data_IF_387723674334
#
_entry.id   IF_387723674334
#
_cell.length_a   1.000
_cell.length_b   1.000
_cell.length_c   1.000
_cell.angle_alpha   90.00
_cell.angle_beta   90.00
_cell.angle_gamma   90.00
#
_symmetry.space_group_name_H-M   'P 1'
#
loop_
_entity.id
_entity.type
_entity.pdbx_description
1 polymer ?
#
# COMPACT_ATOMS: atom_id res chain seq x y z
N UNK A 1 2.90 35.34 -14.49
CA UNK A 1 3.17 33.71 -13.86
C UNK A 1 2.83 33.60 -12.47
N UNK A 2 2.31 32.66 -12.16
CA UNK A 2 1.27 32.25 -10.94
C UNK A 2 2.39 32.82 -9.50
N UNK A 3 3.35 32.29 -9.57
CA UNK A 3 4.39 32.40 -8.79
C UNK A 3 5.69 32.90 -9.11
N UNK A 4 5.74 33.90 -7.45
CA UNK A 4 7.41 35.04 -8.30
C UNK A 4 8.78 34.15 -8.32
N UNK A 5 9.62 34.49 -8.77
CA UNK A 5 10.84 34.11 -8.85
C UNK A 5 11.20 33.52 -7.56
N UNK A 6 11.18 34.15 -6.42
CA UNK A 6 11.73 33.92 -5.10
C UNK A 6 10.98 32.74 -4.73
N UNK A 7 9.54 32.60 -5.08
CA UNK A 7 8.51 31.19 -4.86
C UNK A 7 9.37 30.22 -5.59
N UNK A 8 9.59 30.53 -6.80
CA UNK A 8 10.14 29.32 -7.45
C UNK A 8 11.32 28.98 -7.43
N UNK A 9 12.46 29.99 -6.51
CA UNK A 9 13.71 29.62 -6.15
C UNK A 9 13.49 28.91 -4.51
N UNK A 10 12.62 29.15 -3.95
CA UNK A 10 11.98 27.73 -2.78
C UNK A 10 12.01 26.36 -3.61
N UNK A 11 11.20 26.39 -4.70
CA UNK A 11 10.46 25.01 -4.73
C UNK A 11 11.99 24.27 -5.56
N UNK A 12 13.01 24.93 -6.10
CA UNK A 12 14.08 24.42 -6.18
C UNK A 12 14.92 23.85 -5.22
N UNK A 13 14.99 24.72 -4.57
CA UNK A 13 15.35 24.18 -2.98
C UNK A 13 15.26 23.08 -2.28
N UNK A 14 13.84 23.22 -2.80
CA UNK A 14 12.73 21.91 -1.85
C UNK A 14 13.44 21.07 -2.86
N UNK A 15 13.46 21.04 -4.82
CA UNK A 15 13.25 19.31 -4.99
C UNK A 15 15.25 19.18 -4.96
N UNK A 16 16.03 20.49 -4.27
CA UNK A 16 17.51 20.09 -4.51
C UNK A 16 17.57 19.00 -2.90
N UNK A 17 17.09 19.85 -1.80
CA UNK A 17 17.10 19.22 -0.60
C UNK A 17 16.85 17.33 -0.57
N UNK A 18 15.41 17.37 -1.14
CA UNK A 18 14.61 16.25 -1.36
C UNK A 18 15.79 15.51 -2.06
N UNK A 19 16.31 15.83 -3.14
CA UNK A 19 16.99 15.22 -3.87
C UNK A 19 18.48 14.50 -2.59
N UNK A 20 19.07 15.05 -2.09
CA UNK A 20 20.09 15.07 -1.26
C UNK A 20 19.53 14.42 -0.07
N UNK A 21 18.33 14.18 0.64
CA UNK A 21 18.15 13.38 1.47
C UNK A 21 17.47 11.77 0.78
N UNK A 22 17.63 11.46 -0.42
CA UNK A 22 17.28 10.37 -1.28
C UNK A 22 15.83 10.46 -1.18
N UNK A 23 15.15 11.30 -1.74
CA UNK A 23 13.55 10.93 -1.82
C UNK A 23 13.67 11.99 -3.70
N UNK A 24 13.52 10.96 -4.33
CA UNK A 24 13.19 11.57 -5.92
C UNK A 24 11.95 12.36 -5.69
N UNK A 25 12.16 13.29 -5.86
CA UNK A 25 10.66 14.39 -6.32
C UNK A 25 10.40 14.24 -7.74
N UNK A 26 9.02 13.74 -8.08
CA UNK A 26 8.39 13.92 -9.29
C UNK A 26 7.71 15.10 -9.46
N UNK A 27 7.40 15.02 -10.93
CA UNK A 27 5.81 16.42 -10.99
C UNK A 27 5.23 16.54 -10.59
N UNK A 28 4.49 15.34 -10.26
CA UNK A 28 3.54 15.48 -9.27
C UNK A 28 3.38 16.17 -7.55
N UNK A 29 4.57 15.41 -7.72
CA UNK A 29 5.35 15.85 -5.89
C UNK A 29 5.17 17.19 -6.03
N UNK A 30 5.96 17.75 -6.98
CA UNK A 30 6.48 19.17 -7.31
C UNK A 30 5.16 20.58 -6.96
N UNK A 31 3.78 19.44 -7.88
CA UNK A 31 2.71 20.67 -8.32
C UNK A 31 1.98 20.09 -6.62
N UNK A 32 2.22 19.04 -5.79
CA UNK A 32 1.55 18.90 -4.57
C UNK A 32 2.14 19.94 -3.61
N UNK A 33 3.71 20.43 -3.57
CA UNK A 33 4.35 20.99 -2.68
C UNK A 33 3.36 22.55 -3.10
N UNK A 34 3.78 22.75 -4.18
CA UNK A 34 3.30 24.59 -5.14
C UNK A 34 1.78 24.33 -4.23
N UNK A 35 0.78 23.65 -4.34
CA UNK A 35 -0.56 23.31 -3.87
C UNK A 35 -0.54 23.88 -2.50
N UNK A 36 0.50 23.21 -1.84
CA UNK A 36 0.46 23.01 -0.11
C UNK A 36 1.03 24.90 0.19
N UNK A 37 1.95 25.22 -0.63
CA UNK A 37 1.68 26.75 -0.51
C UNK A 37 0.78 27.47 -0.61
N UNK A 38 0.17 27.54 -1.75
CA UNK A 38 -0.40 28.68 -1.78
C UNK A 38 -1.94 28.20 -0.79
N UNK A 39 -2.05 26.92 -0.55
CA UNK A 39 -3.17 27.20 0.55
C UNK A 39 -2.89 27.46 1.65
N UNK A 40 -1.57 27.30 2.22
CA UNK A 40 -0.93 27.71 3.75
C UNK A 40 -0.78 29.23 3.55
N UNK A 41 -0.21 30.15 2.03
CA UNK A 41 -0.21 31.61 2.37
C UNK A 41 -2.08 32.41 1.82
N UNK A 42 -2.97 31.42 1.92
CA UNK A 42 -4.30 31.46 1.72
C UNK A 42 -4.39 32.34 0.44
N UNK A 43 -3.51 32.08 -0.75
CA UNK A 43 -3.68 32.21 -2.03
C UNK A 43 -4.43 31.61 -2.98
N UNK A 44 -5.27 32.16 -3.73
CA UNK A 44 -6.44 30.84 -4.39
C UNK A 44 -5.58 31.22 -5.92
N UNK A 45 -5.19 30.50 -6.83
CA UNK A 45 -4.84 30.79 -8.56
C UNK A 45 -6.52 30.38 -9.09
N UNK A 46 -6.87 31.00 -9.97
CA UNK A 46 -8.29 30.92 -10.40
C UNK A 46 -8.54 29.63 -11.26
N UNK A 47 -7.00 29.45 -12.11
CA UNK A 47 -7.16 28.88 -13.30
C UNK A 47 -6.53 27.41 -13.03
N UNK A 48 -6.60 27.69 -11.58
CA UNK A 48 -5.96 26.18 -10.96
C UNK A 48 -6.46 25.47 -10.47
N UNK A 49 -6.88 24.09 -11.29
CA UNK A 49 -8.44 23.00 -10.41
C UNK A 49 -8.11 22.63 -9.08
N UNK A 50 -8.48 23.11 -8.25
CA UNK A 50 -8.74 22.32 -6.50
C UNK A 50 -7.03 23.39 -5.93
N UNK A 51 -6.69 24.57 -6.77
CA UNK A 51 -5.50 25.10 -6.42
C UNK A 51 -4.19 24.51 -6.64
N UNK A 52 -4.45 23.45 -7.29
CA UNK A 52 -3.38 22.80 -7.93
C UNK A 52 -2.34 22.90 -9.22
N UNK A 53 -1.31 23.44 -9.25
CA UNK A 53 -0.46 23.77 -10.50
C UNK A 53 -1.14 22.42 -11.37
N UNK A 54 -1.47 22.79 -13.16
CA UNK A 54 -1.52 21.88 -13.45
C UNK A 54 -0.13 21.18 -14.31
N UNK A 55 -0.06 19.58 -15.46
CA UNK A 55 1.06 19.36 -15.73
C UNK A 55 2.08 20.44 -16.35
N UNK A 56 1.31 21.17 -16.97
CA UNK A 56 2.36 21.97 -17.78
C UNK A 56 3.18 23.15 -17.28
N UNK A 57 2.66 23.77 -15.96
CA UNK A 57 3.36 24.41 -15.11
C UNK A 57 4.69 23.75 -14.30
N UNK A 58 4.76 22.60 -14.24
CA UNK A 58 5.36 21.64 -13.71
C UNK A 58 6.54 20.90 -15.09
N UNK A 59 5.97 21.08 -16.23
CA UNK A 59 7.36 21.05 -17.48
C UNK A 59 7.71 22.51 -17.84
N UNK A 60 6.78 23.81 -17.29
CA UNK A 60 7.26 25.08 -17.73
C UNK A 60 8.70 25.49 -16.44
N UNK A 61 8.05 25.28 -15.52
CA UNK A 61 9.07 25.22 -14.32
C UNK A 61 10.40 24.28 -14.65
N UNK A 62 10.22 23.10 -15.04
CA UNK A 62 11.56 22.49 -15.21
C UNK A 62 12.62 22.96 -16.22
N UNK A 63 11.68 23.72 -17.30
CA UNK A 63 12.28 24.19 -18.51
C UNK A 63 13.01 25.86 -18.35
N UNK A 64 12.31 26.38 -17.26
CA UNK A 64 12.94 27.50 -16.55
C UNK A 64 13.87 27.29 -15.76
N UNK A 65 14.33 26.03 -14.91
CA UNK A 65 15.03 25.64 -13.82
C UNK A 65 16.36 24.66 -14.38
N UNK A 66 16.59 24.77 -15.46
CA UNK A 66 17.64 23.96 -16.65
C UNK A 66 19.05 23.31 -15.92
N UNK A 67 19.45 25.03 -15.60
CA UNK A 67 20.78 25.00 -14.96
C UNK A 67 20.92 24.29 -13.86
N UNK A 68 19.46 24.00 -12.75
CA UNK A 68 20.00 23.11 -11.82
C UNK A 68 19.09 22.05 -11.15
N UNK A 69 18.23 22.11 -12.36
CA UNK A 69 17.29 20.68 -12.30
C UNK A 69 17.13 20.07 -13.75
N UNK A 70 17.20 18.92 -13.47
CA UNK A 70 16.68 17.89 -14.69
C UNK A 70 16.38 16.52 -14.13
N UNK A 71 15.43 16.75 -15.61
CA UNK A 71 14.79 15.70 -15.44
C UNK A 71 15.12 13.92 -16.18
N UNK A 72 15.07 13.11 -15.01
CA UNK A 72 15.65 11.95 -15.73
C UNK A 72 14.27 10.81 -15.46
N UNK A 73 14.04 9.74 -16.44
CA UNK A 73 13.68 8.80 -15.69
C UNK A 73 14.36 7.66 -15.01
N UNK A 74 13.95 7.93 -13.49
CA UNK A 74 14.29 6.57 -12.90
C UNK A 74 13.58 5.58 -13.71
N UNK A 75 14.98 4.22 -13.45
CA UNK A 75 14.20 2.87 -13.79
C UNK A 75 13.49 2.12 -12.88
N UNK A 76 12.17 2.32 -13.14
CA UNK A 76 11.44 0.79 -12.52
C UNK A 76 11.60 -0.09 -12.49
N UNK A 77 12.72 -0.51 -11.74
CA UNK A 77 12.88 -1.72 -11.06
C UNK A 77 12.13 -3.03 -10.78
N UNK A 78 11.88 -3.72 -11.75
CA UNK A 78 10.30 -4.39 -11.33
C UNK A 78 10.47 -4.84 -10.10
N UNK A 79 9.15 -5.54 -10.11
CA UNK A 79 9.55 -6.05 -8.25
C UNK A 79 10.00 -7.26 -8.19
N UNK A 80 10.40 -8.13 -8.62
CA UNK A 80 11.14 -9.41 -9.12
C UNK A 80 12.98 -8.80 -8.82
N UNK A 81 13.01 -7.61 -9.25
CA UNK A 81 14.45 -7.37 -9.34
C UNK A 81 14.76 -6.12 -8.25
N UNK A 82 14.14 -5.49 -7.69
CA UNK A 82 13.60 -4.45 -6.46
C UNK A 82 14.43 -4.81 -5.20
N UNK A 83 14.23 -6.05 -5.32
CA UNK A 83 14.86 -7.25 -4.36
C UNK A 83 15.96 -7.79 -4.85
N UNK A 84 17.08 -7.10 -3.80
CA UNK A 84 18.11 -7.50 -3.93
C UNK A 84 19.43 -7.46 -5.12
N UNK A 85 19.29 -6.31 -5.13
CA UNK A 85 20.51 -6.24 -6.05
C UNK A 85 21.57 -5.38 -5.21
N UNK A 86 23.00 -6.01 -5.05
CA UNK A 86 24.06 -5.67 -4.09
C UNK A 86 24.70 -4.37 -4.04
N UNK A 87 24.23 -3.67 -5.44
CA UNK A 87 24.83 -2.55 -5.64
C UNK A 87 23.91 -1.48 -4.98
N UNK A 88 23.02 -1.81 -4.81
CA UNK A 88 21.44 -0.89 -4.20
C UNK A 88 21.78 -0.81 -3.06
N UNK A 89 21.83 -1.57 -2.25
CA UNK A 89 22.72 -1.61 -0.86
C UNK A 89 23.59 -0.96 -1.08
N UNK A 90 24.73 -1.44 -1.80
CA UNK A 90 26.06 -0.79 -2.11
C UNK A 90 25.89 0.69 -2.08
N UNK A 91 25.61 0.93 -2.90
CA UNK A 91 25.04 2.41 -2.97
C UNK A 91 24.19 3.06 -1.74
N UNK A 92 23.01 2.59 -1.27
CA UNK A 92 22.54 2.88 0.06
C UNK A 92 23.57 3.78 0.87
N UNK A 93 24.35 2.25 1.18
CA UNK A 93 25.27 2.05 2.59
C UNK A 93 26.47 3.58 2.07
N UNK A 94 26.81 3.66 1.17
CA UNK A 94 27.78 4.35 0.90
C UNK A 94 27.41 6.26 0.54
N UNK A 95 25.96 6.18 0.52
CA UNK A 95 25.44 7.72 0.62
C UNK A 95 25.72 7.81 2.50
N UNK A 96 24.71 6.80 3.11
CA UNK A 96 24.73 7.18 4.49
C UNK A 96 25.48 6.97 5.29
N UNK A 97 26.52 6.63 4.90
CA UNK A 97 27.88 6.73 5.75
C UNK A 97 28.78 7.83 6.54
N UNK A 98 28.62 8.61 5.44
CA UNK A 98 28.83 9.77 5.93
C UNK A 98 27.86 10.68 6.17
N UNK A 99 26.58 10.09 6.69
CA UNK A 99 25.54 11.25 7.53
C UNK A 99 25.43 10.49 8.65
N UNK A 100 25.79 9.24 8.65
CA UNK A 100 25.90 8.63 10.36
C UNK A 100 26.92 8.96 10.67
N UNK A 101 28.23 9.42 10.33
CA UNK A 101 29.05 9.15 10.76
C UNK A 101 28.91 10.56 11.94
N UNK A 102 29.96 9.72 13.54
CA UNK A 102 29.86 11.15 14.21
C UNK A 102 28.15 11.16 15.41
N UNK A 103 27.16 10.56 14.40
CA UNK A 103 25.85 10.56 15.02
C UNK A 103 25.57 9.63 16.23
N UNK A 104 25.34 9.42 17.33
CA UNK A 104 25.41 8.68 18.31
C UNK A 104 23.90 7.99 18.07
N UNK A 105 24.04 6.84 18.24
CA UNK A 105 22.66 6.00 18.57
C UNK A 105 20.97 6.68 19.08
N UNK A 106 21.20 7.26 20.57
CA UNK A 106 20.09 8.14 20.98
C UNK A 106 19.67 9.17 19.47
N UNK A 107 20.55 9.35 18.61
CA UNK A 107 20.11 10.68 18.06
C UNK A 107 19.86 9.82 16.40
N UNK A 108 20.10 8.50 15.74
CA UNK A 108 19.66 8.24 14.72
C UNK A 108 18.01 7.07 14.94
N UNK A 109 16.87 8.24 14.19
CA UNK A 109 15.62 7.51 14.71
C UNK A 109 15.18 6.75 13.47
N UNK A 110 14.13 6.17 13.45
CA UNK A 110 13.34 5.52 12.38
C UNK A 110 11.70 5.21 12.29
N UNK A 111 11.22 5.88 11.65
CA UNK A 111 9.90 6.15 11.65
C UNK A 111 9.09 5.16 10.82
N UNK A 112 7.59 4.74 10.93
CA UNK A 112 7.14 4.13 9.84
C UNK A 112 5.83 4.10 10.44
N UNK A 113 4.79 3.78 9.64
CA UNK A 113 3.41 3.96 9.63
C UNK A 113 2.65 2.24 9.93
N UNK A 114 2.26 2.23 10.85
CA UNK A 114 1.16 1.33 11.29
C UNK A 114 -0.34 1.23 11.01
N UNK A 115 -0.96 0.04 10.95
CA UNK A 115 -2.35 -0.06 10.66
C UNK A 115 -2.76 -0.89 12.39
N UNK A 116 -3.52 -0.74 13.08
CA UNK A 116 -3.79 -1.18 14.15
C UNK A 116 -5.62 -1.55 13.46
N UNK A 117 -5.86 -2.87 13.04
CA UNK A 117 -7.48 -3.43 12.23
C UNK A 117 -8.14 -3.58 13.27
N UNK A 118 -9.61 -3.53 13.32
CA UNK A 118 -10.53 -4.51 13.95
C UNK A 118 -11.21 -5.39 13.68
N UNK A 119 -10.02 -6.09 12.87
CA UNK A 119 -10.70 -7.54 12.45
C UNK A 119 -9.33 -8.31 13.08
N UNK A 120 -9.41 -8.60 14.00
CA UNK A 120 -8.59 -10.27 14.35
C UNK A 120 -8.07 -11.29 13.58
N UNK A 121 -9.07 -11.00 12.02
CA UNK A 121 -8.22 -11.95 10.86
C UNK A 121 -8.34 -13.52 11.40
N UNK A 122 -7.79 -14.24 10.50
CA UNK A 122 -7.94 -15.92 10.55
C UNK A 122 -7.02 -16.43 11.83
N UNK A 123 -8.15 -17.26 12.54
CA UNK A 123 -6.92 -18.38 13.08
C UNK A 123 -7.56 -19.83 13.06
N UNK A 124 -6.33 -20.56 13.79
CA UNK A 124 -6.52 -22.04 14.03
C UNK A 124 -7.54 -22.34 14.59
N UNK A 125 -9.07 -23.26 14.16
CA UNK A 125 -10.31 -24.00 14.70
C UNK A 125 -10.31 -25.13 14.97
N UNK A 126 -10.31 -25.51 16.39
CA UNK A 126 -10.99 -27.42 16.58
C UNK A 126 -11.83 -27.46 15.96
N UNK A 127 -12.24 -28.06 14.61
CA UNK A 127 -13.37 -28.38 14.12
C UNK A 127 -13.55 -30.43 13.91
N UNK A 128 -14.30 -30.78 13.76
CA UNK A 128 -14.54 -32.34 12.87
C UNK A 128 -13.68 -32.39 12.28
N UNK A 129 -13.24 -33.42 11.86
CA UNK A 129 -12.08 -34.13 11.19
C UNK A 129 -12.46 -34.44 10.20
N UNK A 130 -12.77 -33.68 9.19
CA UNK A 130 -12.95 -34.26 7.35
C UNK A 130 -14.03 -32.82 7.33
N UNK A 131 -14.28 -31.36 7.98
CA UNK A 131 -14.21 -30.52 7.38
C UNK A 131 -13.53 -29.55 6.60
N UNK A 132 -14.02 -29.17 5.42
CA UNK A 132 -13.37 -28.85 4.63
C UNK A 132 -12.91 -26.94 4.99
N UNK A 133 -13.81 -26.35 5.28
CA UNK A 133 -14.47 -25.07 5.39
C UNK A 133 -15.33 -24.61 6.56
N UNK A 134 -14.06 -24.53 7.76
CA UNK A 134 -14.86 -23.84 9.03
C UNK A 134 -15.35 -22.62 9.01
N UNK A 135 -16.57 -22.17 9.02
CA UNK A 135 -16.85 -20.87 8.91
C UNK A 135 -17.19 -20.44 10.73
N UNK A 136 -16.54 -19.14 11.10
CA UNK A 136 -16.95 -18.55 12.06
C UNK A 136 -17.56 -17.23 12.08
N UNK A 137 -18.91 -17.19 12.31
CA UNK A 137 -19.22 -15.94 12.19
C UNK A 137 -18.72 -14.91 13.20
N UNK A 138 -18.18 -13.73 12.98
CA UNK A 138 -17.73 -12.36 13.80
C UNK A 138 -17.87 -10.92 13.62
N UNK A 139 -18.72 -10.13 14.14
CA UNK A 139 -18.79 -8.97 13.71
C UNK A 139 -17.72 -8.48 13.82
N UNK A 140 -16.72 -8.03 12.56
CA UNK A 140 -15.66 -7.58 12.61
C UNK A 140 -15.86 -6.54 11.42
N UNK A 141 -15.64 -4.97 11.49
CA UNK A 141 -14.96 -4.29 10.10
C UNK A 141 -13.77 -4.53 9.62
N UNK A 142 -13.65 -3.75 8.22
CA UNK A 142 -12.35 -3.38 8.10
C UNK A 142 -11.75 -2.02 8.24
N UNK A 143 -12.15 -1.77 9.19
CA UNK A 143 -11.86 -0.32 9.87
C UNK A 143 -10.17 -0.56 10.57
N UNK A 144 -9.49 0.30 9.97
CA UNK A 144 -8.18 0.67 10.50
C UNK A 144 -7.88 1.76 11.15
N UNK A 145 -7.45 2.15 12.24
CA UNK A 145 -6.68 3.49 13.16
C UNK A 145 -5.43 3.54 12.83
N UNK A 146 -4.80 4.35 12.04
CA UNK A 146 -3.96 4.32 11.66
C UNK A 146 -1.92 5.20 12.72
N UNK A 147 -1.34 4.69 13.02
CA UNK A 147 -0.43 5.12 13.95
C UNK A 147 1.19 4.80 13.58
N UNK A 148 1.23 5.94 13.32
CA UNK A 148 2.92 6.69 13.54
C UNK A 148 3.93 5.92 14.45
N UNK A 149 4.79 5.34 14.32
CA UNK A 149 6.05 4.80 15.13
C UNK A 149 7.00 5.03 15.11
N UNK A 150 7.74 5.66 15.86
CA UNK A 150 9.04 6.27 15.62
C UNK A 150 9.94 6.04 17.10
N UNK A 151 11.24 5.19 16.75
CA UNK A 151 12.25 4.28 17.62
C UNK A 151 13.54 5.18 17.71
N UNK A 152 14.47 5.27 18.15
CA UNK A 152 15.97 5.12 17.85
C UNK A 152 16.53 3.83 18.27
N UNK A 153 17.67 4.23 17.83
CA UNK A 153 19.03 2.55 17.43
C UNK A 153 19.48 2.47 19.49
N UNK A 154 18.73 3.42 20.32
CA UNK A 154 19.12 2.95 21.56
C UNK A 154 17.76 2.32 21.78
N UNK A 155 16.97 2.09 21.24
CA UNK A 155 15.45 1.27 21.91
C UNK A 155 14.78 2.30 22.53
N UNK A 156 14.84 3.98 22.70
CA UNK A 156 13.99 4.55 22.71
C UNK A 156 12.86 4.97 22.12
N UNK A 157 11.39 4.42 22.48
CA UNK A 157 10.34 4.72 21.21
C UNK A 157 9.81 6.07 21.75
N UNK A 158 9.63 6.97 20.86
CA UNK A 158 9.03 8.18 20.82
C UNK A 158 7.43 7.90 21.21
N UNK A 159 6.63 9.05 21.92
CA UNK A 159 4.94 8.91 22.12
C UNK A 159 4.69 8.21 20.67
N UNK A 160 3.60 8.12 20.87
CA UNK A 160 2.45 7.67 19.30
C UNK A 160 1.99 8.67 19.03
N UNK A 161 1.68 8.51 17.43
CA UNK A 161 0.74 9.82 16.75
C UNK A 161 -0.41 8.67 16.36
N UNK A 162 -1.77 8.84 16.75
CA UNK A 162 -2.46 8.35 16.56
C UNK A 162 -3.57 9.39 14.94
N UNK A 163 -4.14 8.48 13.67
CA UNK A 163 -4.96 9.38 13.21
C UNK A 163 -5.74 8.52 12.79
N UNK A 164 -7.08 9.17 13.09
CA UNK A 164 -8.36 8.79 13.23
C UNK A 164 -9.04 9.28 11.68
N UNK A 165 -9.84 8.01 10.96
CA UNK A 165 -10.60 8.62 9.83
C UNK A 165 -11.53 9.27 10.68
N UNK A 166 -11.70 10.11 10.54
CA UNK A 166 -12.75 11.94 10.80
C UNK A 166 -12.75 12.86 10.27
N UNK A 167 -13.74 13.47 10.04
CA UNK A 167 -13.82 15.43 9.93
C UNK A 167 -13.52 15.94 11.35
N UNK A 168 -14.46 15.49 12.66
CA UNK A 168 -14.02 16.17 14.12
C UNK A 168 -13.32 14.79 14.96
N UNK A 169 -12.63 15.72 15.81
CA UNK A 169 -12.53 15.00 17.03
C UNK A 169 -13.04 15.70 18.07
N UNK A 170 -12.91 14.43 19.45
CA UNK A 170 -14.01 14.53 20.57
C UNK A 170 -12.94 14.36 21.54
N UNK A 171 -13.28 14.99 22.64
CA UNK A 171 -11.97 14.53 23.94
C UNK A 171 -12.32 13.19 24.31
N UNK A 172 -13.22 12.78 24.67
CA UNK A 172 -12.92 11.34 24.58
C UNK A 172 -12.11 10.19 23.76
N UNK A 173 -12.04 10.58 22.50
CA UNK A 173 -11.20 9.57 22.01
C UNK A 173 -9.50 9.74 22.09
N UNK A 174 -8.83 10.64 22.98
CA UNK A 174 -7.74 10.96 23.93
C UNK A 174 -7.85 10.43 25.26
N UNK A 175 -8.65 9.77 25.97
CA UNK A 175 -8.69 9.67 27.59
C UNK A 175 -8.17 8.37 27.52
N UNK A 176 -7.63 8.05 28.51
CA UNK A 176 -7.03 6.60 29.07
C UNK A 176 -5.71 5.80 28.15
N UNK A 177 -5.54 6.56 27.14
CA UNK A 177 -4.33 6.35 25.92
C UNK A 177 -2.73 6.15 26.56
N UNK A 178 -2.28 5.54 25.39
CA UNK A 178 -0.57 6.53 26.58
C UNK A 178 0.05 7.45 26.88
N UNK A 179 0.28 7.66 28.05
CA UNK A 179 1.28 8.37 28.02
C UNK A 179 2.20 9.40 27.01
N UNK A 180 1.80 10.52 26.77
CA UNK A 180 2.36 11.60 25.95
C UNK A 180 1.68 11.65 24.70
N UNK A 181 0.94 10.03 24.06
CA UNK A 181 0.49 9.77 22.96
C UNK A 181 -0.60 11.32 22.22
N UNK A 182 0.24 11.29 21.04
CA UNK A 182 -1.12 12.39 20.09
C UNK A 182 -1.96 11.85 19.82
N UNK A 183 -3.06 12.49 19.29
CA UNK A 183 -4.04 12.01 18.58
C UNK A 183 -4.51 13.36 17.34
N UNK A 184 -4.81 12.84 16.20
CA UNK A 184 -5.35 13.54 14.77
C UNK A 184 -6.07 12.78 14.29
N UNK A 185 -6.75 13.56 13.02
CA UNK A 185 -7.46 13.41 12.53
C UNK A 185 -8.03 13.52 10.85
N UNK A 186 -8.19 12.64 9.86
CA UNK A 186 -8.19 13.16 8.52
C UNK A 186 -9.44 12.30 7.83
N UNK A 187 -9.99 12.77 6.90
CA UNK A 187 -10.89 12.74 6.31
C UNK A 187 -10.65 10.87 5.61
N UNK A 188 -9.78 10.51 5.39
CA UNK A 188 -9.61 9.54 4.82
C UNK A 188 -8.80 8.59 5.95
N UNK A 189 -8.00 8.73 6.78
CA UNK A 189 -7.68 7.97 8.01
C UNK A 189 -6.02 8.00 7.65
N UNK A 190 -5.42 8.25 6.75
CA UNK A 190 -4.08 8.18 6.26
C UNK A 190 -3.46 9.31 6.54
N UNK A 191 -2.45 9.05 6.70
CA UNK A 191 -1.40 9.86 6.99
C UNK A 191 -1.02 10.64 5.61
N UNK A 192 -1.15 11.86 5.45
CA UNK A 192 -1.10 12.94 4.00
C UNK A 192 0.27 13.94 4.82
N UNK A 193 0.50 14.92 3.98
CA UNK A 193 1.60 15.59 4.68
C UNK A 193 1.25 16.90 5.34
N UNK A 194 -0.11 16.86 5.47
CA UNK A 194 -0.71 17.66 7.14
C UNK A 194 -0.32 17.30 8.08
N UNK A 195 -0.83 16.05 7.96
CA UNK A 195 -0.65 14.94 9.27
C UNK A 195 0.83 14.89 9.48
N UNK A 196 1.47 14.52 8.37
CA UNK A 196 3.21 14.34 8.70
C UNK A 196 3.67 15.71 9.07
N UNK A 197 3.54 16.66 8.44
CA UNK A 197 4.18 18.30 9.19
C UNK A 197 3.52 18.19 10.84
N UNK A 198 2.19 18.32 11.28
CA UNK A 198 1.32 17.99 12.43
C UNK A 198 2.24 17.16 13.53
N UNK A 199 2.45 15.89 12.86
CA UNK A 199 3.43 15.06 13.68
C UNK A 199 4.66 14.86 14.11
N UNK A 200 5.55 15.39 13.01
CA UNK A 200 6.90 16.61 12.80
C UNK A 200 7.27 17.52 13.71
N UNK A 201 6.53 18.06 13.52
CA UNK A 201 6.39 19.48 14.52
C UNK A 201 5.97 19.76 16.13
N UNK A 202 4.86 18.42 15.93
CA UNK A 202 4.18 18.71 17.53
C UNK A 202 4.84 17.15 18.67
N UNK A 203 5.51 16.50 17.81
CA UNK A 203 5.98 15.52 18.79
C UNK A 203 7.97 15.74 18.46
N UNK A 204 7.88 15.23 17.04
CA UNK A 204 9.13 15.36 16.57
C UNK A 204 9.98 16.01 16.78
N UNK A 205 10.16 17.28 16.55
CA UNK A 205 11.12 18.14 16.36
C UNK A 205 11.25 18.67 18.06
N UNK A 206 10.37 19.02 19.16
CA UNK A 206 11.08 19.36 20.49
C UNK A 206 11.84 18.01 21.04
N UNK A 207 11.89 16.62 20.46
CA UNK A 207 12.78 15.69 21.38
C UNK A 207 14.30 16.00 20.33
N UNK A 208 13.71 15.90 19.00
CA UNK A 208 15.13 16.35 18.48
C UNK A 208 15.93 18.10 18.39
N UNK A 209 15.02 18.64 19.31
CA UNK A 209 15.72 20.25 19.55
C UNK A 209 16.29 19.67 20.78
N UNK A 210 15.95 18.91 21.99
CA UNK A 210 16.59 18.34 23.24
C UNK A 210 17.74 17.74 22.97
N UNK A 211 18.15 17.18 21.77
CA UNK A 211 19.24 16.58 21.72
C UNK A 211 20.29 17.27 20.55
N UNK A 212 21.90 17.07 21.55
CA UNK A 212 22.80 18.03 20.73
C UNK A 212 23.45 17.07 19.52
N UNK A 213 23.98 18.26 18.90
CA UNK A 213 24.77 17.52 17.70
C UNK A 213 23.52 16.95 16.23
N UNK A 214 23.89 16.41 15.56
CA UNK A 214 23.22 16.20 14.45
C UNK A 214 22.20 14.88 14.68
N UNK A 215 21.11 14.99 13.94
CA UNK A 215 20.11 14.13 14.16
C UNK A 215 19.73 13.68 12.99
N UNK A 216 19.58 12.12 12.79
CA UNK A 216 19.11 11.91 11.42
C UNK A 216 17.48 10.83 11.84
N UNK A 217 16.77 10.87 10.95
CA UNK A 217 15.62 10.46 10.75
C UNK A 217 15.54 9.54 9.61
N UNK A 218 14.98 8.28 9.76
CA UNK A 218 15.19 7.47 8.57
C UNK A 218 13.91 6.58 8.53
N UNK A 219 13.26 6.72 6.70
CA UNK A 219 11.90 5.97 7.14
C UNK A 219 11.91 6.10 5.50
N UNK A 220 10.70 5.71 4.87
CA UNK A 220 10.00 5.38 3.56
C UNK A 220 8.99 6.37 3.67
N UNK A 221 8.65 6.61 2.30
CA UNK A 221 7.40 7.46 1.81
C UNK A 221 7.32 8.84 2.24
N UNK A 222 8.88 9.37 2.11
CA UNK A 222 8.60 11.35 2.43
C UNK A 222 8.73 12.35 1.16
N UNK A 223 8.50 11.52 0.28
CA UNK A 223 8.43 13.11 -1.12
C UNK A 223 7.26 13.80 -1.32
N UNK A 224 5.71 13.45 -1.03
CA UNK A 224 4.71 13.74 -0.95
C UNK A 224 4.52 14.62 0.10
N UNK A 225 5.06 14.24 1.51
CA UNK A 225 4.58 14.56 2.47
C UNK A 225 5.09 15.69 3.51
N UNK A 226 6.59 16.36 3.05
CA UNK A 226 7.64 16.85 3.37
C UNK A 226 7.11 18.43 3.02
N UNK A 227 6.74 19.34 3.92
CA UNK A 227 6.68 21.08 2.99
C UNK A 227 7.78 21.47 3.94
N UNK A 228 7.71 22.48 3.23
CA UNK A 228 8.86 23.61 3.17
C UNK A 228 9.37 23.94 4.46
N UNK A 229 8.23 24.03 5.38
CA UNK A 229 8.26 24.32 6.68
C UNK A 229 9.37 23.31 7.58
N UNK A 230 8.99 22.26 7.23
CA UNK A 230 9.89 20.65 7.69
C UNK A 230 10.99 21.04 7.58
N UNK A 231 11.28 21.75 6.10
CA UNK A 231 13.13 21.87 5.85
C UNK A 231 13.55 22.66 6.45
N UNK A 232 13.07 23.61 6.10
CA UNK A 232 13.59 24.53 6.82
C UNK A 232 13.97 24.49 8.85
N UNK A 233 12.80 23.71 9.48
CA UNK A 233 13.44 23.24 10.82
C UNK A 233 14.34 22.34 10.88
N UNK A 234 14.25 21.42 10.03
CA UNK A 234 15.45 20.32 9.48
C UNK A 234 16.88 21.14 9.54
N UNK A 235 17.00 22.12 8.86
CA UNK A 235 18.59 22.77 8.50
C UNK A 235 18.55 23.81 9.75
N UNK A 236 17.88 24.26 10.37
CA UNK A 236 17.80 25.31 11.54
C UNK A 236 18.08 24.33 12.66
N UNK A 237 18.06 23.02 12.70
CA UNK A 237 18.19 22.48 13.76
C UNK A 237 18.78 20.80 13.58
N UNK A 238 19.93 21.01 12.37
CA UNK A 238 20.87 20.00 12.06
C UNK A 238 20.04 18.41 12.09
N UNK A 239 18.69 18.80 11.94
CA UNK A 239 18.17 17.14 11.70
C UNK A 239 18.15 17.00 9.64
N UNK A 240 18.55 15.77 9.57
CA UNK A 240 18.77 15.11 8.27
C UNK A 240 17.78 13.96 8.09
N UNK A 241 17.18 13.88 7.15
CA UNK A 241 16.54 12.98 6.60
C UNK A 241 16.76 11.95 5.75
N UNK A 242 17.03 10.70 5.35
CA UNK A 242 17.20 9.90 5.30
C UNK A 242 16.14 8.79 4.48
N UNK A 243 15.93 8.41 3.42
CA UNK A 243 14.89 7.90 2.37
C UNK A 243 15.62 6.44 2.54
N UNK A 244 14.61 5.19 2.82
CA UNK A 244 14.86 4.42 2.38
C UNK A 244 15.21 3.92 1.16
N UNK A 245 16.09 2.92 0.58
CA UNK A 245 15.50 2.59 -1.16
C UNK A 245 14.43 1.92 -1.19
N UNK A 246 13.62 1.95 -2.72
CA UNK A 246 12.84 1.17 -3.05
C UNK A 246 12.25 -0.05 -2.90
N UNK A 247 11.59 -0.38 -2.36
CA UNK A 247 11.33 -1.96 -2.05
C UNK A 247 12.26 -2.68 -1.20
N UNK A 248 12.88 -1.66 -0.52
CA UNK A 248 13.86 -2.34 0.97
C UNK A 248 13.59 -2.45 1.99
N UNK A 249 12.03 -2.10 2.01
CA UNK A 249 11.17 -2.23 3.59
C UNK A 249 11.45 -3.38 4.37
N UNK A 250 11.20 -4.61 4.00
CA UNK A 250 11.53 -6.06 4.57
C UNK A 250 13.13 -6.48 5.30
N UNK A 251 14.28 -5.16 4.43
CA UNK A 251 15.62 -5.38 4.87
C UNK A 251 16.33 -3.99 5.55
N UNK A 252 15.86 -2.85 5.06
CA UNK A 252 16.44 -1.89 5.79
C UNK A 252 15.23 -0.98 6.44
N UNK A 253 14.21 -1.49 6.94
CA UNK A 253 12.89 -0.84 7.76
C UNK A 253 13.20 -1.62 8.99
N UNK A 254 13.93 -0.88 10.20
CA UNK A 254 13.81 -1.36 11.65
C UNK A 254 12.71 -1.53 11.87
N UNK A 255 11.45 -0.92 11.77
CA UNK A 255 10.31 -1.44 12.52
C UNK A 255 9.45 -2.85 11.87
N UNK A 256 9.58 -2.63 10.81
CA UNK A 256 8.96 -3.53 9.67
C UNK A 256 9.62 -5.22 10.44
N UNK A 257 11.32 -5.13 10.49
CA UNK A 257 12.14 -6.36 10.25
C UNK A 257 11.69 -6.87 11.99
N UNK A 258 11.25 -5.79 13.13
CA UNK A 258 11.62 -6.55 14.95
C UNK A 258 10.55 -5.80 15.50
N UNK A 259 9.49 -4.89 15.11
CA UNK A 259 8.77 -4.09 15.79
C UNK A 259 7.43 -4.56 15.36
N UNK A 260 6.83 -4.51 14.44
CA UNK A 260 5.23 -4.05 13.61
C UNK A 260 4.98 -5.86 13.63
N UNK A 261 5.87 -6.75 13.77
CA UNK A 261 5.13 -8.00 14.01
C UNK A 261 4.74 -8.18 15.20
N UNK A 262 5.18 -7.86 16.49
CA UNK A 262 4.95 -8.05 17.72
C UNK A 262 4.05 -7.24 18.34
N UNK A 263 3.78 -6.11 17.86
CA UNK A 263 2.52 -4.92 17.45
C UNK A 263 1.29 -5.90 17.10
N UNK A 264 1.19 -5.69 15.69
CA UNK A 264 -0.20 -6.42 15.42
C UNK A 264 -0.47 -7.92 16.06
N UNK A 265 0.69 -8.81 16.34
CA UNK A 265 0.50 -10.01 17.20
C UNK A 265 -0.29 -9.66 18.74
N UNK A 266 0.36 -9.32 19.37
CA UNK A 266 0.12 -8.66 20.73
C UNK A 266 -1.54 -8.10 20.57
N UNK A 267 -1.71 -7.25 19.52
CA UNK A 267 -3.16 -6.04 19.19
C UNK A 267 -4.09 -7.03 18.75
N UNK A 268 -4.22 -8.51 18.06
CA UNK A 268 -4.97 -9.35 17.89
C UNK A 268 -5.57 -10.13 19.42
N UNK A 269 -4.23 -10.33 19.92
CA UNK A 269 -4.85 -10.75 20.85
C UNK A 269 -5.57 -9.90 21.96
N UNK A 270 -5.54 -8.87 22.73
CA UNK A 270 -5.91 -7.75 23.18
C UNK A 270 -7.58 -7.57 22.50
N UNK A 271 -7.84 -7.44 21.15
CA UNK A 271 -8.59 -7.29 20.55
C UNK A 271 -9.50 -8.54 20.62
N UNK A 272 -9.11 -9.80 20.69
CA UNK A 272 -9.93 -10.59 20.83
C UNK A 272 -10.17 -10.80 22.40
N UNK A 273 -9.90 -10.41 23.55
CA UNK A 273 -10.05 -10.30 24.75
C UNK A 273 -10.64 -9.41 24.87
N UNK A 274 -11.09 -8.28 24.39
CA UNK A 274 -12.23 -7.13 23.93
C UNK A 274 -13.52 -7.75 23.74
N UNK A 275 -13.39 -8.33 22.54
CA UNK A 275 -14.93 -8.88 21.69
C UNK A 275 -14.88 -9.92 22.62
N UNK A 276 -14.31 -10.35 23.50
CA UNK A 276 -14.87 -11.44 24.10
C UNK A 276 -15.65 -11.20 25.80
N UNK A 277 -15.35 -9.79 25.94
CA UNK A 277 -15.69 -9.46 27.59
C UNK A 277 -16.92 -8.72 27.54
N UNK A 278 -16.85 -7.37 26.42
CA UNK A 278 -17.82 -6.71 25.89
C UNK A 278 -19.04 -7.54 25.35
N UNK A 279 -20.46 -7.54 26.44
CA UNK A 279 -21.61 -8.17 25.94
C UNK A 279 -22.02 -7.28 24.49
N UNK A 280 -21.02 -6.41 23.97
CA UNK A 280 -21.10 -5.55 22.71
C UNK A 280 -20.65 -6.53 21.51
N UNK A 281 -22.37 -6.85 20.62
CA UNK A 281 -21.87 -7.31 19.21
C UNK A 281 -21.54 -6.07 18.61
N UNK A 282 -20.77 -5.14 18.91
CA UNK A 282 -19.77 -4.01 18.08
C UNK A 282 -19.03 -4.85 17.08
N UNK A 283 -19.27 -4.72 16.41
CA UNK A 283 -18.44 -4.43 14.65
C UNK A 283 -17.50 -3.75 14.64
N UNK A 284 -16.84 -2.88 15.52
CA UNK A 284 -15.90 -2.44 15.31
C UNK A 284 -15.70 -1.69 16.49
N UNK A 285 -14.42 -1.03 16.84
CA UNK A 285 -13.69 -0.87 17.90
C UNK A 285 -14.31 0.78 18.10
N UNK A 286 -15.08 1.48 19.11
CA UNK A 286 -15.58 2.75 19.46
C UNK A 286 -14.17 3.94 19.08
N UNK A 287 -14.57 4.94 18.85
CA UNK A 287 -13.14 5.47 18.47
C UNK A 287 -12.72 5.85 20.29
N UNK A 288 -13.55 5.98 21.50
CA UNK A 288 -13.37 5.94 22.72
C UNK A 288 -12.74 5.02 23.84
N UNK A 289 -13.12 3.92 22.95
CA UNK A 289 -12.21 2.58 23.11
C UNK A 289 -11.23 2.57 22.98
N UNK A 290 -10.58 2.85 21.87
CA UNK A 290 -9.21 2.74 21.19
C UNK A 290 -8.09 3.39 21.94
N UNK A 291 -8.35 4.55 22.78
CA UNK A 291 -6.66 4.72 23.40
C UNK A 291 -6.43 3.74 24.30
N UNK A 292 -7.31 3.00 25.49
CA UNK A 292 -7.45 2.53 26.60
C UNK A 292 -6.86 1.03 25.92
N UNK A 293 -7.34 0.57 24.70
CA UNK A 293 -6.73 -0.46 24.11
C UNK A 293 -5.39 -0.69 23.60
N UNK A 294 -4.73 0.86 23.26
CA UNK A 294 -3.66 0.94 22.74
C UNK A 294 -2.63 1.13 24.38
N UNK A 295 -3.04 1.87 25.31
CA UNK A 295 -2.70 1.93 26.53
C UNK A 295 -2.94 0.20 26.63
N UNK A 296 -2.85 -0.73 26.80
CA UNK A 296 -2.87 -2.07 27.46
C UNK A 296 -2.25 -3.08 26.34
N UNK A 297 -1.97 -2.20 24.87
CA UNK A 297 -0.70 -2.84 23.69
C UNK A 297 0.57 -2.37 24.25
N UNK A 298 0.49 -1.19 24.68
CA UNK A 298 2.03 -0.44 24.89
C UNK A 298 2.51 -1.18 26.27
N UNK A 299 2.12 -1.13 27.34
CA UNK A 299 2.39 -2.10 28.59
C UNK A 299 2.64 -3.50 28.28
N UNK A 300 2.08 -4.17 27.14
CA UNK A 300 2.01 -5.58 27.04
C UNK A 300 3.19 -5.57 25.83
N UNK A 301 3.67 -4.77 25.34
CA UNK A 301 5.40 -4.60 24.37
C UNK A 301 5.70 -4.07 25.31
N UNK A 302 6.55 -4.98 26.36
CA UNK A 302 8.18 -4.86 27.23
C UNK A 302 8.91 -4.99 26.53
N UNK A 303 9.03 -5.57 25.84
CA UNK A 303 10.31 -6.09 24.66
C UNK A 303 10.63 -5.12 23.56
N UNK A 304 10.00 -3.70 23.84
CA UNK A 304 9.96 -3.22 22.46
C UNK A 304 11.25 -2.58 22.22
N UNK A 305 12.35 -1.98 23.68
CA UNK A 305 13.08 -1.34 23.62
C UNK A 305 14.60 -2.23 22.59
N UNK A 306 14.36 -4.16 22.90
CA UNK A 306 15.22 -4.51 22.80
C UNK A 306 14.82 -4.76 21.22
N UNK A 307 13.78 -4.93 20.59
CA UNK A 307 13.41 -5.22 19.54
C UNK A 307 13.81 -4.23 18.51
N UNK A 308 14.05 -2.67 19.18
CA UNK A 308 14.20 -1.77 17.88
C UNK A 308 15.65 -1.65 18.26
N UNK A 309 16.37 -2.16 18.83
CA UNK A 309 17.72 -2.36 18.67
C UNK A 309 18.19 -3.67 17.98
N UNK A 310 17.47 -4.73 17.65
CA UNK A 310 17.32 -5.84 17.48
C UNK A 310 17.09 -5.15 15.82
N UNK A 311 16.13 -4.45 15.59
CA UNK A 311 15.75 -3.59 14.03
C UNK A 311 16.58 -3.45 13.55
N UNK A 312 17.80 -2.29 14.35
CA UNK A 312 18.08 -1.53 13.71
C UNK A 312 19.83 -2.35 13.41
N UNK A 313 19.98 -3.30 14.39
CA UNK A 313 21.27 -4.55 13.93
C UNK A 313 21.07 -5.07 12.89
N UNK A 314 19.58 -5.61 12.88
CA UNK A 314 19.31 -6.80 11.60
C UNK A 314 18.93 -6.38 10.37
N UNK A 315 18.89 -4.27 10.25
CA UNK A 315 19.14 -3.48 9.26
C UNK A 315 20.12 -3.26 8.83
N UNK A 316 21.10 -3.15 9.34
CA UNK A 316 22.79 -2.80 9.17
C UNK A 316 22.81 -1.12 9.49
N UNK A 317 21.84 -0.43 10.22
CA UNK A 317 21.74 0.70 10.11
C UNK A 317 22.56 1.18 11.37
N UNK A 318 22.64 0.32 12.99
CA UNK A 318 23.11 0.84 13.78
C UNK A 318 23.14 -0.65 14.66
N UNK A 319 25.28 -0.97 14.54
CA UNK A 319 26.38 -0.35 14.11
C UNK A 319 26.30 -0.48 12.78
N UNK A 320 26.42 0.51 11.98
CA UNK A 320 26.92 0.32 10.85
C UNK A 320 27.67 -0.43 9.99
N UNK A 321 26.70 -1.45 9.35
CA UNK A 321 27.26 -2.85 8.90
C UNK A 321 26.41 -3.14 7.70
N UNK A 322 27.03 -3.01 6.36
CA UNK A 322 26.17 -3.66 5.17
C UNK A 322 25.90 -5.10 4.97
N UNK A 323 27.04 -5.42 5.72
CA UNK A 323 27.10 -7.18 5.33
C UNK A 323 26.06 -7.52 5.95
N UNK A 324 25.47 -6.97 7.14
CA UNK A 324 24.28 -7.65 7.60
C UNK A 324 23.45 -7.60 6.74
N UNK A 325 23.29 -7.09 6.12
CA UNK A 325 21.90 -6.77 4.85
C UNK A 325 22.21 -7.29 3.55
N UNK A 326 23.52 -7.43 3.16
CA UNK A 326 24.26 -8.49 1.77
C UNK A 326 23.98 -9.81 2.20
N UNK A 327 24.62 -10.40 3.16
CA UNK A 327 24.60 -11.91 3.81
C UNK A 327 22.75 -12.64 3.53
N UNK A 328 22.28 -11.58 3.78
CA UNK A 328 20.60 -11.92 3.38
C UNK A 328 20.08 -11.70 2.01
N UNK A 329 20.66 -11.61 1.01
CA UNK A 329 20.65 -11.59 -0.09
C UNK A 329 20.72 -13.20 -1.17
N UNK A 330 19.60 -13.52 -1.79
CA UNK A 330 19.28 -14.73 -2.48
C UNK A 330 20.85 -15.29 -3.31
N UNK A 331 21.71 -14.40 -3.63
CA UNK A 331 22.77 -14.40 -4.47
C UNK A 331 24.20 -14.88 -3.65
N UNK A 332 24.22 -14.68 -2.41
CA UNK A 332 25.30 -14.69 -1.66
C UNK A 332 24.90 -16.12 -0.63
N UNK A 333 23.42 -16.54 -0.36
CA UNK A 333 23.23 -17.97 0.26
C UNK A 333 23.64 -18.83 -0.75
N UNK A 334 23.61 -18.72 -1.96
CA UNK A 334 23.84 -19.07 -3.09
C UNK A 334 25.30 -19.38 -3.87
N UNK A 335 26.29 -18.92 -2.98
CA UNK A 335 27.59 -18.76 -2.96
C UNK A 335 28.32 -19.48 -2.33
N UNK A 336 27.66 -19.58 -1.08
CA UNK A 336 28.60 -20.06 0.15
C UNK A 336 28.53 -21.47 0.76
N UNK A 337 27.63 -22.06 0.07
CA UNK A 337 27.43 -23.39 0.20
C UNK A 337 28.15 -24.59 -0.05
N UNK A 338 29.28 -24.64 0.03
CA UNK A 338 29.61 -25.90 -0.36
C UNK A 338 29.88 -27.40 0.55
N UNK A 339 28.87 -27.38 1.41
CA UNK A 339 28.70 -28.46 2.28
C UNK A 339 27.10 -28.91 2.45
N UNK A 340 26.05 -28.09 1.55
CA UNK A 340 24.77 -28.25 1.38
C UNK A 340 24.80 -28.92 0.17
N UNK A 341 25.37 -29.36 -1.13
CA UNK A 341 25.51 -30.22 -1.90
C UNK A 341 25.07 -31.63 -2.13
N UNK A 342 25.54 -31.77 -0.89
CA UNK A 342 25.13 -33.40 -0.77
C UNK A 342 23.90 -33.44 0.15
N UNK A 343 23.56 -32.70 0.68
CA UNK A 343 22.31 -32.79 1.22
C UNK A 343 20.90 -32.53 0.34
N UNK A 344 21.21 -31.60 -0.51
CA UNK A 344 20.69 -31.35 -1.58
C UNK A 344 20.81 -31.94 -1.94
N UNK A 345 21.47 -32.35 -3.27
CA UNK A 345 21.27 -33.88 -4.30
C UNK A 345 20.07 -34.90 -3.71
N UNK A 346 20.18 -35.62 -2.17
CA UNK A 346 19.55 -36.41 -1.46
C UNK A 346 18.07 -35.89 -1.35
N UNK A 347 18.21 -34.64 -1.15
CA UNK A 347 16.59 -34.04 -0.75
C UNK A 347 15.68 -33.23 -2.34
N UNK A 348 16.77 -32.94 -2.82
CA UNK A 348 16.24 -33.02 -4.84
C UNK A 348 15.95 -34.13 -5.76
N UNK A 349 16.22 -34.68 -5.12
CA UNK A 349 16.03 -36.33 -5.69
C UNK A 349 15.18 -36.58 -5.26
N UNK A 350 14.58 -36.38 -3.98
CA UNK A 350 13.69 -36.57 -2.90
C UNK A 350 12.09 -36.39 -3.85
N UNK A 351 12.22 -34.88 -3.92
CA UNK A 351 11.30 -33.77 -4.38
C UNK A 351 11.34 -34.05 -6.02
N UNK A 352 12.12 -34.35 -6.45
CA UNK A 352 11.66 -34.92 -8.27
C UNK A 352 11.05 -36.32 -8.03
N UNK A 353 11.06 -37.06 -7.23
CA UNK A 353 10.54 -38.60 -7.12
C UNK A 353 8.96 -38.44 -6.96
N UNK A 354 9.34 -37.24 -5.78
CA UNK A 354 7.93 -36.70 -4.97
C UNK A 354 7.01 -35.65 -6.43
N UNK A 355 7.23 -35.16 -7.59
CA UNK A 355 6.60 -34.40 -8.01
C UNK A 355 6.51 -35.36 -9.58
N UNK A 356 7.16 -36.27 -9.55
CA UNK A 356 6.91 -37.09 -11.03
C UNK A 356 5.86 -37.48 -10.69
N UNK A 357 5.44 -38.43 -9.18
CA UNK A 357 3.98 -39.09 -8.75
C UNK A 357 3.38 -37.93 -8.55
N UNK A 358 3.63 -36.74 -8.68
CA UNK A 358 2.16 -35.58 -8.19
C UNK A 358 1.99 -35.20 -9.81
N UNK A 359 3.03 -35.12 -10.65
CA UNK A 359 2.36 -34.61 -12.52
C UNK A 359 1.62 -35.51 -13.19
N UNK A 360 1.60 -37.12 -12.69
CA UNK A 360 0.83 -37.75 -13.20
C UNK A 360 -0.79 -37.46 -13.22
N UNK A 361 -0.91 -36.68 -11.92
CA UNK A 361 -2.42 -36.41 -12.26
C UNK A 361 -3.12 -35.13 -13.05
N UNK A 362 -3.29 -35.72 -13.98
CA UNK A 362 -3.54 -34.53 -15.34
C UNK A 362 -4.97 -33.55 -14.71
N UNK A 363 -4.57 -32.23 -14.31
CA UNK A 363 -6.11 -31.60 -14.38
C UNK A 363 -6.79 -31.37 -15.23
N UNK A 364 -8.22 -31.92 -15.36
CA UNK A 364 -9.22 -32.03 -16.24
C UNK A 364 -9.49 -30.42 -15.99
N UNK A 365 -9.81 -29.84 -17.57
CA UNK A 365 -10.06 -28.52 -17.81
C UNK A 365 -11.57 -28.28 -17.61
N UNK A 366 -11.92 -27.42 -16.57
CA UNK A 366 -13.04 -26.62 -15.99
C UNK A 366 -13.64 -26.63 -16.94
N UNK A 367 -15.25 -26.42 -17.36
CA UNK A 367 -16.23 -25.99 -18.05
C UNK A 367 -17.50 -25.59 -17.32
N UNK A 368 -17.30 -24.40 -18.15
CA UNK A 368 -18.61 -23.69 -17.48
C UNK A 368 -20.46 -23.65 -17.95
N UNK A 369 -20.71 -24.21 -16.18
CA UNK A 369 -22.00 -24.51 -16.99
C UNK A 369 -23.41 -23.32 -16.58
N UNK A 370 -24.01 -23.58 -17.70
CA UNK A 370 -25.07 -22.24 -18.26
C UNK A 370 -26.56 -22.48 -17.61
N UNK A 371 -26.50 -21.92 -16.28
CA UNK A 371 -28.04 -21.63 -15.51
C UNK A 371 -28.24 -20.89 -15.51
N UNK A 372 -29.66 -20.31 -15.13
CA UNK A 372 -30.13 -19.12 -15.46
C UNK A 372 -29.67 -18.66 -13.55
N UNK A 373 -30.13 -17.03 -13.51
CA UNK A 373 -30.02 -16.19 -12.03
C UNK A 373 -30.98 -16.71 -11.70
N UNK A 374 -30.37 -17.28 -10.25
CA UNK A 374 -31.75 -17.15 -9.17
C UNK A 374 -31.49 -18.93 -9.05
N UNK A 375 -31.22 -20.02 -9.75
CA UNK A 375 -31.68 -21.20 -9.36
C UNK A 375 -29.75 -21.79 -8.65
N UNK A 376 -30.35 -23.01 -8.23
CA UNK A 376 -29.06 -23.77 -7.77
C UNK A 376 -29.07 -25.04 -8.00
N UNK A 377 -28.00 -25.69 -8.25
CA UNK A 377 -27.45 -26.95 -8.97
C UNK A 377 -26.98 -27.93 -8.07
N UNK A 378 -27.24 -29.14 -7.72
CA UNK A 378 -26.39 -30.25 -7.75
C UNK A 378 -25.51 -31.34 -8.84
N UNK A 379 -24.91 -31.81 -8.10
CA UNK A 379 -23.82 -32.91 -8.99
C UNK A 379 -24.85 -34.06 -9.75
N UNK A 380 -26.00 -34.25 -9.01
CA UNK A 380 -26.88 -35.29 -10.06
C UNK A 380 -27.57 -34.53 -11.18
N UNK A 381 -27.66 -32.81 -11.55
CA UNK A 381 -28.22 -32.06 -11.93
C UNK A 381 -27.30 -32.18 -13.11
N UNK A 382 -26.18 -32.08 -13.00
CA UNK A 382 -24.87 -31.66 -13.83
C UNK A 382 -24.67 -33.00 -14.93
N UNK A 383 -25.41 -34.38 -14.28
CA UNK A 383 -25.19 -35.49 -15.37
C UNK A 383 -26.48 -35.71 -15.87
N UNK A 384 -27.76 -34.85 -14.98
CA UNK A 384 -28.42 -34.94 -16.44
C UNK A 384 -28.38 -34.02 -17.44
N UNK A 385 -28.12 -32.27 -17.17
CA UNK A 385 -27.44 -31.94 -18.45
C UNK A 385 -26.33 -32.18 -19.35
N UNK A 386 -25.41 -33.25 -19.01
CA UNK A 386 -24.80 -33.69 -19.61
C UNK A 386 -25.30 -35.01 -20.79
N UNK A 387 -26.40 -35.67 -20.00
CA UNK A 387 -27.14 -36.73 -21.21
C UNK A 387 -28.20 -36.11 -22.03
N UNK A 388 -28.69 -35.10 -21.64
CA UNK A 388 -29.48 -34.04 -22.94
C UNK A 388 -28.89 -33.60 -23.72
N UNK A 389 -27.68 -32.96 -23.54
CA UNK A 389 -26.75 -32.83 -24.40
C UNK A 389 -25.45 -33.65 -25.39
N UNK A 390 -25.57 -34.56 -25.09
CA UNK A 390 -25.18 -36.29 -25.80
C UNK A 390 -26.14 -36.76 -26.79
N UNK A 391 -27.76 -36.44 -26.42
CA UNK A 391 -28.83 -37.24 -27.08
C UNK A 391 -28.91 -36.07 -28.36
N UNK A 392 -28.98 -34.65 -28.13
CA UNK A 392 -28.95 -33.47 -28.72
C UNK A 392 -27.62 -33.80 -30.33
N UNK A 393 -26.79 -34.21 -29.88
CA UNK A 393 -25.59 -34.09 -30.81
C UNK A 393 -25.21 -35.43 -32.02
N UNK A 394 -26.17 -36.05 -32.03
CA UNK A 394 -26.06 -37.47 -32.57
C UNK A 394 -26.61 -36.85 -33.96
N UNK A 395 -25.91 -36.84 -35.09
CA UNK A 395 -26.29 -36.82 -36.59
C UNK A 395 -27.00 -38.07 -36.95
N UNK A 396 -28.32 -37.51 -37.83
CA UNK A 396 -28.54 -38.68 -38.97
C UNK A 396 -28.13 -39.04 -39.60
N UNK A 397 -27.48 -40.25 -39.93
CA UNK A 397 -27.44 -41.21 -40.98
C UNK A 397 -27.83 -40.84 -42.19
N UNK A 398 -27.95 -39.74 -43.38
CA UNK A 398 -28.23 -40.24 -44.90
C UNK A 398 -27.70 -41.38 -45.37
N UNK A 399 -28.33 -42.18 -45.60
CA UNK A 399 -27.59 -43.27 -46.85
C UNK A 399 -27.18 -43.01 -48.24
N UNK A 400 -26.39 -43.22 -48.66
CA UNK A 400 -25.72 -43.07 -50.30
C UNK A 400 -26.70 -44.00 -51.14
N UNK A 401 -27.67 -43.12 -51.67
CA UNK A 401 -28.21 -43.44 -53.36
C UNK A 401 -27.56 -43.07 -54.92
N UNK A 402 -27.44 -43.92 -55.59
CA UNK A 402 -26.62 -43.55 -56.79
C UNK A 402 -27.41 -42.97 -57.84
N UNK A 403 -26.98 -42.65 -58.79
CA UNK A 403 -27.68 -42.62 -60.01
C UNK A 403 -27.61 -40.90 -60.72
N UNK A 404 -27.26 -40.19 -61.50
CA UNK A 404 -26.96 -40.63 -62.77
C UNK A 404 -27.23 -39.10 -63.59
N UNK A 405 -26.83 -38.22 -64.66
CA UNK A 405 -27.13 -37.61 -65.61
C UNK A 405 -27.87 -36.03 -65.73
N UNK A 406 -27.60 -35.29 -66.23
CA UNK A 406 -28.39 -34.05 -67.17
C UNK A 406 -28.13 -33.08 -66.95
N UNK A 407 -28.36 -32.49 -68.09
CA UNK A 407 -27.97 -31.09 -68.35
C UNK A 407 -29.20 -30.14 -68.20
N UNK A 408 -29.07 -28.85 -68.34
CA UNK A 408 -29.53 -28.23 -69.08
C UNK A 408 -30.50 -26.76 -68.39
N UNK A 409 -30.12 -25.57 -68.98
CA UNK A 409 -30.65 -24.43 -69.12
C UNK A 409 -32.14 -24.13 -68.70
N UNK A 410 -32.09 -22.57 -68.19
CA UNK A 410 -32.82 -21.42 -68.35
C UNK A 410 -34.49 -21.52 -67.70
N UNK A 411 -34.66 -20.47 -66.84
CA UNK A 411 -35.42 -19.31 -67.07
C UNK A 411 -36.18 -18.74 -65.90
N UNK A 412 -36.01 -17.31 -65.91
CA UNK A 412 -36.70 -16.02 -65.55
C UNK A 412 -38.12 -16.56 -64.57
N UNK A 413 -38.46 -15.71 -63.82
CA UNK A 413 -38.71 -14.41 -63.49
C UNK A 413 -39.56 -13.78 -62.29
N UNK A 414 -39.69 -13.20 -61.19
CA UNK A 414 -40.24 -11.64 -61.15
C UNK A 414 -39.74 -10.77 -59.87
N UNK A 415 -39.83 -9.97 -59.94
CA UNK A 415 -40.10 -8.54 -58.61
C UNK A 415 -41.52 -9.11 -58.76
N UNK A 416 -42.31 -8.06 -57.70
CA UNK A 416 -41.83 -6.47 -57.02
C UNK A 416 -42.60 -6.60 -55.64
N UNK A 417 -42.73 -5.58 -54.70
CA UNK A 417 -41.99 -4.77 -54.67
C UNK A 417 -42.00 -3.70 -53.40
N UNK A 418 -41.51 -2.68 -52.80
CA UNK A 418 -40.67 -1.76 -51.92
C UNK A 418 -41.87 -0.39 -51.81
N UNK A 419 -42.12 -0.15 -51.04
CA UNK A 419 -42.12 1.20 -50.41
C UNK A 419 -44.18 1.81 -50.25
N UNK A 420 -43.92 2.29 -49.49
CA UNK A 420 -42.88 3.81 -49.26
C UNK A 420 -43.63 4.08 -47.66
N UNK A 421 -42.67 5.33 -47.33
CA UNK A 421 -42.44 6.03 -46.00
C UNK A 421 -43.18 7.45 -45.93
N UNK A 422 -43.22 8.02 -44.84
CA UNK A 422 -43.17 9.31 -44.61
C UNK A 422 -44.04 9.74 -42.99
N UNK A 423 -43.33 10.32 -42.05
CA UNK A 423 -42.49 12.04 -42.38
C UNK A 423 -43.20 12.37 -41.42
N UNK A 424 -42.11 13.80 -41.02
CA UNK A 424 -42.11 14.61 -40.24
C UNK A 424 -43.07 14.73 -38.98
N UNK A 425 -42.94 15.81 -37.49
CA UNK A 425 -41.70 16.95 -37.29
C UNK A 425 -42.70 17.83 -36.16
N UNK A 426 -41.72 18.03 -35.32
CA UNK A 426 -42.14 19.07 -34.24
C UNK A 426 -41.85 19.23 -32.78
N UNK A 427 -40.66 19.09 -32.08
CA UNK A 427 -40.81 20.50 -31.09
C UNK A 427 -41.41 21.49 -31.24
N UNK A 428 -42.05 22.68 -30.00
CA UNK A 428 -41.29 22.92 -29.12
C UNK A 428 -42.04 22.63 -27.57
N UNK A 429 -41.53 23.01 -26.76
CA UNK A 429 -40.62 24.02 -25.23
C UNK A 429 -41.93 24.56 -24.40
N UNK A 430 -41.43 24.56 -23.25
CA UNK A 430 -41.91 25.56 -22.20
C UNK A 430 -42.75 25.16 -21.13
N UNK A 431 -42.00 25.19 -20.07
CA UNK A 431 -42.56 25.59 -18.62
C UNK A 431 -43.58 25.79 -17.53
N UNK A 432 -43.43 25.36 -16.48
CA UNK A 432 -43.97 25.81 -15.26
C UNK A 432 -44.78 25.18 -13.91
N UNK A 433 -44.95 25.82 -12.84
CA UNK A 433 -45.68 24.88 -11.94
C UNK A 433 -44.66 24.01 -11.12
N UNK A 434 -44.77 24.03 -9.87
CA UNK A 434 -45.33 24.22 -8.50
C UNK A 434 -45.54 23.57 -7.73
N UNK A 435 -44.49 23.10 -6.56
CA UNK A 435 -44.80 23.40 -4.92
C UNK A 435 -45.86 23.09 -4.42
N UNK A 436 -45.58 22.39 -3.33
CA UNK A 436 -46.45 22.13 -1.98
C UNK A 436 -47.17 20.97 -1.93
N UNK A 437 -46.98 20.71 -0.35
CA UNK A 437 -47.49 19.52 0.81
C UNK A 437 -46.52 18.55 1.11
N UNK A 438 -46.15 17.98 2.12
CA UNK A 438 -46.54 18.86 3.60
C UNK A 438 -45.57 18.39 4.39
#
# INVERSE_FOLDING_TARGET
MAFSYEEEKMFVGYAVTMSTYGFPVTKFDLRCVAKMYLDRIGRSVHYFKNNIPGPDWAANFLKRHKSVLSERTSKSISYARAANNEDTINNYFNHIESQLADVPPSNIWNYDETNLSDDPGSRKVITRRGTKYPEEIRNSSKSNISIMFCGNAEGVLAPLYVNYKSEQMWDSWVEGGPEDCRYNRSNSGWFDGKVFEDWFTTLMLPILKAQEGVKVMIGDNLSSHISLEVLKQCEEHNIKFIALPPNSTHMLQPLDVAVFRSVKYKWKSILQCWKLQSSHRASTIPKERFPYLLKELMTALSSMPENLKSGFRKTGLYPLDRNVVLRRLPSYVNSSDSITSVVTDVFMSFLENTRLKVTETRTQRKRKLNVPPGKSISAKDVEVLKKVKKEESKPEKKEKGSLKLGNTRKMKSQKPPKIPTAGCSRKPDLNSFGSKFL
#
